data_IF_005064775597
#
_entry.id   IF_005064775597
#
_cell.length_a   1.000
_cell.length_b   1.000
_cell.length_c   1.000
_cell.angle_alpha   90.00
_cell.angle_beta   90.00
_cell.angle_gamma   90.00
#
_symmetry.space_group_name_H-M   'P 1'
#
loop_
_entity.id
_entity.type
_entity.pdbx_description
1 polymer ?
#
# COMPACT_ATOMS: atom_id res chain seq x y z
N UNK A 1 -16.60 -5.42 13.86
CA UNK A 1 -17.15 -4.35 14.11
C UNK A 1 -15.92 -3.36 15.03
N UNK A 2 -15.66 -2.16 13.84
CA UNK A 2 -14.58 -1.36 14.14
C UNK A 2 -14.52 -1.08 15.77
N UNK A 3 -13.42 -1.46 16.32
CA UNK A 3 -13.31 -1.30 17.72
C UNK A 3 -11.75 -0.52 17.65
N UNK A 4 -11.24 -0.74 16.78
CA UNK A 4 -9.83 0.27 16.80
C UNK A 4 -9.66 1.24 15.15
N UNK A 5 -9.47 2.41 15.95
CA UNK A 5 -9.20 3.48 13.84
C UNK A 5 -8.03 2.77 13.53
N UNK A 6 -7.60 1.36 13.52
CA UNK A 6 -6.93 0.63 12.73
C UNK A 6 -6.88 0.75 11.43
N UNK A 7 -8.14 0.22 11.22
CA UNK A 7 -9.52 -0.11 9.67
C UNK A 7 -8.60 1.29 9.22
N UNK A 8 -9.22 2.63 9.57
CA UNK A 8 -9.04 3.53 9.00
C UNK A 8 -7.56 4.70 8.62
N UNK A 9 -6.88 4.17 9.30
CA UNK A 9 -5.43 4.46 9.19
C UNK A 9 -4.58 3.35 8.70
N UNK A 10 -4.75 1.66 8.19
CA UNK A 10 -4.45 1.18 7.89
C UNK A 10 -4.95 1.31 6.34
N UNK A 11 -6.32 1.75 5.91
CA UNK A 11 -6.06 2.24 4.62
C UNK A 11 -6.08 3.30 3.96
N UNK A 12 -5.36 4.46 4.79
CA UNK A 12 -5.12 5.93 4.69
C UNK A 12 -3.61 5.52 4.45
N UNK A 13 -2.65 4.52 5.05
CA UNK A 13 -1.08 4.33 4.63
C UNK A 13 -1.35 3.70 3.49
N UNK A 14 -2.01 2.37 3.06
CA UNK A 14 -2.17 1.57 2.11
C UNK A 14 -2.36 2.58 0.51
N UNK A 15 -3.21 3.25 0.68
CA UNK A 15 -3.33 4.47 -0.43
C UNK A 15 -1.95 5.02 -0.52
N UNK A 16 -1.64 5.62 0.97
CA UNK A 16 -0.63 6.89 0.91
C UNK A 16 0.98 6.25 0.05
N UNK A 17 1.00 4.54 0.50
CA UNK A 17 2.01 4.23 0.08
C UNK A 17 2.16 3.76 -1.16
N UNK A 18 0.51 3.16 -1.73
CA UNK A 18 0.10 2.96 -3.20
C UNK A 18 0.15 4.29 -3.98
N UNK A 19 -0.03 5.75 -3.88
CA UNK A 19 0.10 6.48 -4.34
C UNK A 19 1.55 7.34 -4.80
N UNK A 20 2.32 6.83 -3.62
CA UNK A 20 4.03 7.37 -4.23
C UNK A 20 4.09 6.29 -4.91
N UNK A 21 4.34 4.78 -4.99
CA UNK A 21 4.66 4.31 -6.31
C UNK A 21 3.93 4.86 -7.25
N UNK A 22 2.95 4.68 -7.52
CA UNK A 22 2.46 4.99 -8.46
C UNK A 22 2.63 6.53 -9.20
N UNK A 23 2.90 7.89 -8.37
CA UNK A 23 3.43 9.21 -8.76
C UNK A 23 5.16 8.45 -9.10
N UNK A 24 5.93 7.82 -8.40
CA UNK A 24 7.53 7.18 -9.40
C UNK A 24 7.53 6.54 -10.69
N UNK A 25 6.29 5.98 -10.54
CA UNK A 25 6.36 5.24 -11.95
C UNK A 25 5.79 6.39 -13.08
N UNK A 26 4.59 6.83 -12.72
CA UNK A 26 4.70 8.08 -13.63
C UNK A 26 5.69 8.95 -13.80
N UNK A 27 5.95 9.42 -13.00
CA UNK A 27 7.22 10.51 -13.46
C UNK A 27 8.37 9.84 -13.82
N UNK A 28 8.77 8.40 -13.78
CA UNK A 28 9.67 7.80 -14.34
C UNK A 28 9.37 7.62 -16.10
N UNK A 29 7.85 7.16 -16.14
CA UNK A 29 8.07 7.20 -17.42
C UNK A 29 8.03 8.37 -18.44
N UNK A 30 7.55 9.23 -17.93
CA UNK A 30 7.60 11.00 -18.92
C UNK A 30 8.82 11.43 -18.72
N UNK A 31 9.84 10.92 -18.46
CA UNK A 31 11.39 11.02 -18.44
C UNK A 31 11.75 10.09 -19.43
N UNK A 32 11.31 8.79 -19.73
CA UNK A 32 12.09 7.39 -20.20
C UNK A 32 11.26 7.08 -21.16
N UNK A 33 10.33 7.55 -21.54
CA UNK A 33 9.15 6.18 -21.89
C UNK A 33 8.69 4.94 -22.10
N UNK A 34 9.58 4.81 -21.27
CA UNK A 34 9.52 3.14 -20.95
C UNK A 34 8.87 2.67 -20.12
N UNK A 35 7.86 1.68 -20.67
CA UNK A 35 6.45 1.27 -20.13
C UNK A 35 6.77 0.10 -19.21
N UNK A 36 7.54 -0.95 -19.64
CA UNK A 36 7.75 -2.15 -18.72
C UNK A 36 8.16 -1.29 -17.13
N UNK A 37 9.31 0.00 -17.16
CA UNK A 37 9.35 0.61 -15.84
C UNK A 37 8.27 0.82 -15.20
N UNK A 38 7.31 1.65 -15.95
CA UNK A 38 5.56 2.04 -15.66
C UNK A 38 5.12 0.67 -14.86
N UNK A 39 4.82 0.09 -15.90
CA UNK A 39 4.23 -1.60 -15.24
C UNK A 39 4.57 -2.40 -14.07
N UNK A 40 6.07 -2.24 -14.18
CA UNK A 40 6.46 -2.90 -12.69
C UNK A 40 6.37 -1.39 -11.74
N UNK A 41 6.20 -0.33 -11.49
CA UNK A 41 6.04 0.61 -10.94
C UNK A 41 4.24 0.44 -10.04
N UNK A 42 3.46 0.35 -11.40
CA UNK A 42 1.80 -0.35 -10.95
C UNK A 42 2.15 -1.21 -10.09
N UNK A 43 2.66 -2.67 -10.44
CA UNK A 43 2.83 -3.66 -9.67
C UNK A 43 3.23 -3.25 -8.24
N UNK A 44 3.84 -2.74 -8.28
CA UNK A 44 4.82 -2.73 -6.66
C UNK A 44 3.46 -1.35 -6.14
N UNK A 45 2.94 -0.47 -6.82
CA UNK A 45 1.86 0.12 -5.83
C UNK A 45 1.15 -0.81 -5.93
N UNK A 46 0.00 -1.87 -6.31
CA UNK A 46 -1.11 -3.32 -5.95
C UNK A 46 0.12 -3.97 -4.62
N UNK A 47 1.34 -4.04 -4.91
CA UNK A 47 1.63 -4.75 -3.70
C UNK A 47 1.87 -4.25 -2.92
N UNK A 48 2.47 -2.91 -2.20
CA UNK A 48 2.09 -1.66 -1.22
C UNK A 48 1.22 -2.11 -1.00
N UNK A 49 0.06 -1.68 -1.21
CA UNK A 49 -1.36 -1.54 -0.91
C UNK A 49 -1.67 -3.17 0.14
N UNK A 50 -1.46 -4.46 -0.65
CA UNK A 50 -1.74 -5.23 0.28
C UNK A 50 -0.66 -5.70 1.46
N UNK A 51 0.30 -4.97 1.55
CA UNK A 51 1.72 -5.52 2.72
C UNK A 51 1.08 -4.87 3.27
N UNK A 52 0.88 -3.64 3.20
CA UNK A 52 0.45 -2.88 4.73
C UNK A 52 -1.06 -3.31 5.11
N UNK A 53 -2.14 -3.86 4.13
CA UNK A 53 -3.34 -4.53 4.65
C UNK A 53 -2.54 -5.82 5.96
N UNK A 54 -1.99 -6.51 5.17
CA UNK A 54 -1.42 -7.82 5.72
C UNK A 54 -0.73 -6.88 6.96
N UNK A 55 0.19 -6.07 6.98
CA UNK A 55 0.49 -6.13 8.14
C UNK A 55 -0.42 -5.39 9.07
N UNK A 56 -1.60 -4.65 8.93
CA UNK A 56 -2.62 -4.11 9.92
C UNK A 56 -3.01 -5.38 10.53
N UNK A 57 -3.78 -6.77 9.84
CA UNK A 57 -4.03 -7.88 9.74
C UNK A 57 -3.81 -8.13 10.95
N UNK A 58 -1.80 -8.77 10.54
CA UNK A 58 -1.41 -9.80 11.17
C UNK A 58 -1.20 -8.66 12.99
N UNK A 59 -1.21 -6.88 13.23
CA UNK A 59 -1.34 -6.56 14.25
C UNK A 59 -2.78 -6.69 14.82
N UNK A 60 -3.52 -6.26 14.20
CA UNK A 60 -5.36 -6.70 14.64
C UNK A 60 -5.18 -8.10 15.58
N UNK A 61 -4.84 -9.04 14.82
CA UNK A 61 -4.73 -10.77 15.20
C UNK A 61 -3.72 -10.49 16.72
N UNK A 62 -2.70 -9.70 16.14
CA UNK A 62 -1.85 -10.08 17.98
C UNK A 62 -2.87 -9.21 18.99
N UNK A 63 -3.44 -8.33 18.16
CA UNK A 63 -4.09 -7.31 19.66
C UNK A 63 -4.99 -8.32 20.45
N UNK A 64 -5.97 -8.94 19.65
CA UNK A 64 -7.01 -10.06 19.67
C UNK A 64 -6.66 -10.92 20.66
N UNK A 65 -5.11 -11.31 20.45
CA UNK A 65 -4.58 -12.63 21.61
C UNK A 65 -4.09 -12.27 22.99
N UNK A 66 -4.10 -10.64 22.70
CA UNK A 66 -3.65 -10.19 24.40
C UNK A 66 -5.03 -9.32 24.63
N UNK A 67 -5.87 -9.27 24.66
CA UNK A 67 -7.26 -9.15 24.71
C UNK A 67 -8.37 -10.50 25.22
#
# INVERSE_FOLDING_TARGET
>A
MDRHRTARISNLLAIIASAFFAAVGIAGYQRTDDIRQLLLFAVLAAVAFGVVKLAFYGINRLLDKIE
#
